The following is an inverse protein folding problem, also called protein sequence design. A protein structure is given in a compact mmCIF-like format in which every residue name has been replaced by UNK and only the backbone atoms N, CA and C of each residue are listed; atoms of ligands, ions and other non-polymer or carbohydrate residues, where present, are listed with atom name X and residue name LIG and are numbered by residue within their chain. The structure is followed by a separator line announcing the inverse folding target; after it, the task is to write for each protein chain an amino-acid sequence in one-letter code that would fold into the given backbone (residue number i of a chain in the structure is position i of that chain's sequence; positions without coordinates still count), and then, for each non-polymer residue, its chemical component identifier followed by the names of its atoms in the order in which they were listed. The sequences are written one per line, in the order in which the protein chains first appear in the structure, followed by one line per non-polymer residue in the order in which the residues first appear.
data_IF_176575641084
#
_entry.id   IF_176575641084
#
_cell.length_a   1.000
_cell.length_b   1.000
_cell.length_c   1.000
_cell.angle_alpha   90.00
_cell.angle_beta   90.00
_cell.angle_gamma   90.00
#
_symmetry.space_group_name_H-M   'P 1'
#
loop_
_entity.id
_entity.type
_entity.pdbx_description
1 polymer ?
#
# COMPACT_ATOMS: atom_id res chain seq x y z
N UNK A 1 0.78 14.64 17.64
CA UNK A 1 1.15 12.95 18.16
C UNK A 1 2.01 12.54 16.72
N UNK A 2 3.07 11.75 17.47
CA UNK A 2 3.89 10.90 16.59
C UNK A 2 3.01 9.75 16.34
N UNK A 3 1.88 9.71 15.18
CA UNK A 3 1.54 8.03 14.83
C UNK A 3 3.01 7.23 14.68
N UNK A 4 2.69 6.16 15.66
CA UNK A 4 3.89 5.36 15.46
C UNK A 4 2.97 4.28 14.33
N UNK A 5 3.46 4.44 13.40
CA UNK A 5 3.19 2.82 12.02
C UNK A 5 4.50 1.95 12.23
N UNK A 6 3.45 1.00 12.18
CA UNK A 6 3.96 -0.31 12.23
C UNK A 6 4.71 -0.89 10.78
N UNK A 7 4.50 -0.08 9.65
CA UNK A 7 4.39 -0.84 7.95
C UNK A 7 4.34 -1.98 7.75
N UNK A 8 3.02 -2.67 8.37
CA UNK A 8 2.45 -4.20 8.06
C UNK A 8 1.32 -3.63 7.28
N UNK A 9 1.13 -4.99 6.36
CA UNK A 9 0.03 -5.27 5.60
C UNK A 9 -1.46 -4.74 5.68
N UNK A 10 -1.71 -5.38 6.75
CA UNK A 10 -3.10 -4.93 7.50
C UNK A 10 -3.13 -3.22 7.85
N UNK A 11 -1.97 -2.85 8.64
CA UNK A 11 -2.39 -1.22 8.61
C UNK A 11 -2.73 -0.52 7.28
N UNK A 12 -2.10 -0.90 6.64
CA UNK A 12 -1.69 -0.07 4.73
C UNK A 12 -2.78 -0.44 4.27
N UNK A 13 -3.59 -1.50 4.40
CA UNK A 13 -5.07 -1.72 4.09
C UNK A 13 -6.02 -0.78 4.47
N UNK A 14 -6.02 -0.92 5.95
CA UNK A 14 -6.77 -0.38 6.94
C UNK A 14 -6.70 1.46 6.59
N UNK A 15 -5.22 1.71 6.30
CA UNK A 15 -5.36 3.21 5.75
C UNK A 15 -5.57 3.65 4.13
N UNK A 16 -5.80 2.78 3.60
CA UNK A 16 -6.24 2.63 1.97
C UNK A 16 -6.93 3.32 2.50
N UNK A 17 -8.44 1.98 2.73
CA UNK A 17 -9.92 1.79 3.04
C UNK A 17 -10.11 3.32 3.36
N UNK A 18 -9.31 3.28 4.77
CA UNK A 18 -9.59 4.86 5.05
C UNK A 18 -9.57 5.81 4.50
N UNK A 19 -8.54 6.24 3.68
CA UNK A 19 -8.27 7.57 2.96
C UNK A 19 -9.00 7.85 1.64
N UNK A 20 -9.42 6.35 1.50
CA UNK A 20 -10.55 5.74 -0.26
C UNK A 20 -9.87 6.44 -0.94
N UNK A 21 -8.29 6.26 -1.35
CA UNK A 21 -7.93 6.54 -2.42
C UNK A 21 -8.58 6.13 -4.13
N UNK A 22 -8.98 7.56 -4.58
CA UNK A 22 -9.71 7.45 -5.72
C UNK A 22 -8.12 7.00 -7.43
N UNK A 23 -7.40 7.20 -6.84
CA UNK A 23 -6.13 7.29 -7.60
C UNK A 23 -4.95 6.30 -7.78
N UNK A 24 -3.86 6.33 -8.72
CA UNK A 24 -3.10 4.95 -8.25
C UNK A 24 -2.22 5.52 -7.30
N UNK A 25 -1.90 4.68 -6.41
CA UNK A 25 -0.87 5.26 -5.48
C UNK A 25 0.26 4.04 -5.29
N UNK A 26 1.55 4.56 -4.83
CA UNK A 26 2.24 3.85 -3.82
C UNK A 26 2.50 4.02 -2.40
N UNK A 27 3.40 2.69 -1.84
CA UNK A 27 3.08 2.99 -0.18
C UNK A 27 3.61 3.83 0.31
N UNK A 28 4.83 4.33 -0.37
CA UNK A 28 4.83 5.93 0.76
C UNK A 28 3.38 6.81 0.47
N UNK A 29 2.81 6.88 -0.84
CA UNK A 29 1.91 8.12 -0.49
C UNK A 29 0.81 8.15 0.18
N UNK A 30 0.96 6.90 0.64
CA UNK A 30 -0.56 6.34 1.80
C UNK A 30 -0.24 6.93 3.35
N UNK A 31 1.11 6.44 3.35
CA UNK A 31 1.96 7.17 4.46
C UNK A 31 1.94 8.55 4.57
N UNK A 32 2.79 9.17 3.75
CA UNK A 32 3.12 10.96 3.57
C UNK A 32 4.15 11.38 4.23
N UNK A 33 4.24 12.20 5.17
CA UNK A 33 5.46 12.48 5.16
C UNK A 33 5.83 11.65 6.47
N UNK A 34 4.87 10.72 6.85
CA UNK A 34 4.93 9.86 8.34
C UNK A 34 6.04 8.55 7.48
N UNK A 35 5.80 8.49 6.17
CA UNK A 35 6.71 7.35 5.75
C UNK A 35 8.45 7.55 5.67
N UNK A 36 9.06 6.91 6.64
CA UNK A 36 10.13 6.96 7.04
C UNK A 36 11.37 5.56 6.61
N UNK A 37 10.41 4.63 5.97
CA UNK A 37 11.36 3.53 4.79
C UNK A 37 12.07 3.67 4.00
N UNK A 38 13.04 3.52 4.25
CA UNK A 38 14.34 3.46 3.37
C UNK A 38 14.43 1.76 2.93
N UNK A 39 15.29 1.60 1.62
CA UNK A 39 15.96 0.29 0.96
C UNK A 39 16.32 -0.41 2.08
N UNK A 40 17.53 0.60 2.75
CA UNK A 40 17.75 -0.39 3.99
C UNK A 40 17.50 -0.82 5.33
N UNK A 41 16.64 -0.19 5.53
CA UNK A 41 15.26 -0.72 6.98
C UNK A 41 14.23 -1.20 6.78
N UNK A 42 14.03 -2.05 4.81
CA UNK A 42 13.38 -2.82 4.67
C UNK A 42 12.38 -2.55 4.09
N UNK A 43 12.35 -0.92 2.93
CA UNK A 43 10.76 -0.80 2.66
C UNK A 43 10.59 -2.11 1.06
N UNK A 44 11.40 -2.24 0.67
CA UNK A 44 11.45 -3.43 0.02
C UNK A 44 10.82 -4.89 0.38
N UNK A 45 10.84 -5.44 1.65
CA UNK A 45 10.41 -6.40 2.18
C UNK A 45 9.12 -6.00 2.52
N UNK A 46 8.58 -4.93 3.24
CA UNK A 46 7.30 -4.33 3.61
C UNK A 46 6.36 -4.34 2.38
N UNK A 47 6.85 -3.71 1.02
CA UNK A 47 6.46 -4.13 -0.54
C UNK A 47 5.84 -5.62 -0.84
N UNK A 48 6.85 -6.35 -0.68
CA UNK A 48 6.90 -7.96 -1.06
C UNK A 48 5.86 -8.65 -0.27
N UNK A 49 5.75 -8.06 1.07
CA UNK A 49 4.54 -9.14 2.27
C UNK A 49 3.67 -8.26 1.99
N UNK A 50 3.06 -6.97 1.54
CA UNK A 50 2.17 -6.29 1.09
C UNK A 50 1.26 -6.93 -0.17
N UNK A 51 2.35 -6.59 -1.07
CA UNK A 51 1.87 -7.54 -2.45
C UNK A 51 1.28 -8.63 -2.18
N UNK A 52 2.27 -9.63 -1.56
CA UNK A 52 1.72 -11.17 -0.94
C UNK A 52 0.57 -11.25 -0.43
N UNK A 53 -0.08 -10.31 0.54
CA UNK A 53 -1.03 -9.82 1.24
C UNK A 53 -2.83 -10.12 0.50
N UNK A 54 -2.56 -8.57 -0.15
CA UNK A 54 -3.50 -8.35 -1.37
C UNK A 54 -3.81 -9.66 -2.47
N UNK A 55 -2.82 -10.08 -2.79
CA UNK A 55 -2.45 -11.36 -3.54
C UNK A 55 -3.40 -12.47 -2.96
N UNK A 56 -3.82 -12.72 -1.61
CA UNK A 56 -4.20 -13.64 -0.83
C UNK A 56 -5.24 -13.30 -0.89
N UNK A 57 -5.76 -12.04 -0.76
CA UNK A 57 -7.30 -11.13 -0.16
C UNK A 57 -7.84 -9.91 -1.00
N UNK A 58 -8.41 -11.18 -2.17
CA UNK A 58 -8.45 -9.99 -3.63
C UNK A 58 -10.17 -9.45 -3.28
N UNK A 59 -10.51 -9.90 -2.45
CA UNK A 59 -11.89 -9.02 -1.24
C UNK A 59 -11.40 -7.80 -0.80
N UNK A 60 -10.34 -7.29 -0.55
CA UNK A 60 -9.76 -5.68 -0.10
C UNK A 60 -10.04 -4.81 -1.14
N UNK A 61 -9.92 -5.22 -2.67
CA UNK A 61 -10.40 -4.59 -3.44
C UNK A 61 -8.80 -3.65 -4.19
N UNK A 62 -7.66 -4.15 -3.65
CA UNK A 62 -6.21 -3.63 -3.99
C UNK A 62 -5.73 -4.34 -4.77
N UNK A 63 -5.46 -3.76 -5.92
CA UNK A 63 -4.53 -4.65 -7.16
C UNK A 63 -3.68 -3.80 -7.71
N UNK A 64 -2.20 -4.74 -7.98
CA UNK A 64 -1.05 -3.80 -8.35
C UNK A 64 -1.10 -3.44 -9.80
N UNK A 65 -0.85 -2.51 -10.49
CA UNK A 65 -1.38 -2.36 -11.62
C UNK A 65 0.39 -2.77 -12.25
N UNK A 66 0.75 -4.11 -12.96
CA UNK A 66 1.45 -5.15 -13.51
C UNK A 66 2.02 -3.73 -14.51
N UNK A 67 3.22 -4.01 -14.61
CA UNK A 67 4.49 -2.65 -16.13
C UNK A 67 4.62 -1.61 -15.03
N UNK A 68 3.97 -0.49 -13.90
CA UNK A 68 4.20 0.69 -14.01
C UNK A 68 4.85 0.34 -12.45
N UNK A 69 5.86 1.44 -12.81
CA UNK A 69 6.45 1.74 -11.47
C UNK A 69 6.93 3.41 -11.29
N UNK A 70 6.67 3.94 -9.90
CA UNK A 70 7.12 5.24 -9.77
C UNK A 70 7.91 4.80 -8.94
N UNK A 71 9.14 6.07 -9.34
CA UNK A 71 11.04 5.27 -8.53
C UNK A 71 10.96 4.30 -8.00
N UNK A 72 10.79 3.12 -8.55
CA UNK A 72 11.73 2.05 -8.51
C UNK A 72 9.85 1.06 -7.39
N UNK A 73 8.95 1.78 -7.42
CA UNK A 73 7.92 1.46 -6.37
C UNK A 73 7.30 0.86 -7.06
N UNK A 74 6.37 -0.45 -6.96
CA UNK A 74 5.52 -0.64 -7.05
C UNK A 74 3.62 0.12 -7.38
N UNK A 75 3.40 0.57 -8.11
CA UNK A 75 2.04 1.45 -8.12
C UNK A 75 0.75 0.32 -8.10
N UNK A 76 -0.30 0.65 -7.03
CA UNK A 76 -1.46 -0.14 -6.72
C UNK A 76 -2.87 0.83 -7.08
N UNK A 77 -3.90 0.36 -7.24
CA UNK A 77 -5.20 0.84 -7.17
C UNK A 77 -6.05 0.71 -6.57
N UNK A 78 -6.83 0.84 -5.33
CA UNK A 78 -7.82 0.54 -4.47
C UNK A 78 -9.50 0.58 -5.59
N UNK A 79 -10.11 -0.27 -5.36
CA UNK A 79 -11.62 -0.75 -6.31
C UNK A 79 -12.56 -0.70 -4.90
N UNK A 80 -13.34 0.48 -4.14
CA UNK A 80 -14.14 0.33 -3.52
C UNK A 80 -15.85 -0.95 -3.68
N UNK A 81 -15.89 -1.18 -4.88
CA UNK A 81 -16.84 -1.69 -5.44
C UNK A 81 -16.71 -3.10 -5.59
N UNK A 82 -15.49 -3.79 -5.40
CA UNK A 82 -15.66 -5.07 -5.85
C UNK A 82 -16.35 -6.19 -5.26
N UNK A 83 -17.16 -5.64 -3.98
CA UNK A 83 -17.85 -6.53 -3.60
C UNK A 83 -19.18 -5.90 -3.14
N UNK A 84 -19.90 -5.18 -4.26
CA UNK A 84 -20.84 -4.84 -4.43
C UNK A 84 -21.87 -6.23 -5.69
#
# INVERSE_FOLDING_TARGET
MMSNFEFTPIEAVELIKKLNFKESFTLPDIYGEEWTMTRANGAGAFGKKFFYHISKHPEEGISRLEGLKINNRAVYRYNPYINK
#
